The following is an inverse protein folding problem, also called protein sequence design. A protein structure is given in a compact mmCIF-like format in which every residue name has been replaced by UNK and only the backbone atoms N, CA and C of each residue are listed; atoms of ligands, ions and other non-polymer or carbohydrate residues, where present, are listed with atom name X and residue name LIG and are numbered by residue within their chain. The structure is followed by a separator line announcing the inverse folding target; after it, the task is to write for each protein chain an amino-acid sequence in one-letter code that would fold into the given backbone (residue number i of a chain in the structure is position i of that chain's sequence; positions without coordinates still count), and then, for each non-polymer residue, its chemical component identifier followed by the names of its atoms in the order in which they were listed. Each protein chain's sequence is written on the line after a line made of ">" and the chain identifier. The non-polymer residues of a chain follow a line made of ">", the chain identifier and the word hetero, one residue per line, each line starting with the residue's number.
data_IF_252237916818
#
_entry.id   IF_252237916818
#
_cell.length_a   1.000
_cell.length_b   1.000
_cell.length_c   1.000
_cell.angle_alpha   90.00
_cell.angle_beta   90.00
_cell.angle_gamma   90.00
#
_symmetry.space_group_name_H-M   'P 1'
#
loop_
_entity.id
_entity.type
_entity.pdbx_description
1 polymer ?
#
# COMPACT_ATOMS: atom_id res chain seq x y z
N UNK A 1 38.48 27.13 25.90
CA UNK A 1 38.31 25.64 24.63
C UNK A 1 37.16 25.63 24.00
N UNK A 2 36.32 25.64 22.83
CA UNK A 2 35.60 25.15 22.46
C UNK A 2 35.45 23.87 22.07
N UNK A 3 34.03 23.38 21.69
CA UNK A 3 33.71 22.17 20.90
C UNK A 3 32.55 21.10 21.19
N UNK A 4 31.45 21.20 21.17
CA UNK A 4 30.34 20.78 20.30
C UNK A 4 30.04 19.23 20.38
N UNK A 5 28.62 19.54 20.81
CA UNK A 5 27.92 17.76 20.56
C UNK A 5 28.51 16.97 19.10
N UNK A 6 28.42 15.66 19.30
CA UNK A 6 27.83 14.47 18.84
C UNK A 6 27.48 13.23 19.50
N UNK A 7 26.44 13.00 19.25
CA UNK A 7 26.22 11.32 19.91
C UNK A 7 24.49 11.44 20.31
N UNK A 8 23.70 11.75 19.19
CA UNK A 8 22.26 11.26 19.08
C UNK A 8 21.58 9.97 19.44
N UNK A 9 20.87 9.52 20.14
CA UNK A 9 19.61 8.25 20.33
C UNK A 9 19.92 7.47 19.17
N UNK A 10 20.48 6.32 19.58
CA UNK A 10 20.25 5.23 18.57
C UNK A 10 19.04 5.03 18.24
N UNK A 11 19.11 4.92 16.81
CA UNK A 11 17.59 4.31 16.18
C UNK A 11 17.50 2.82 16.28
N UNK A 12 17.27 2.17 17.17
CA UNK A 12 17.39 0.88 17.44
C UNK A 12 16.13 0.69 15.83
N UNK A 13 16.35 0.00 14.48
CA UNK A 13 15.90 -0.56 13.47
C UNK A 13 14.21 -1.09 14.17
N UNK A 14 13.73 -0.89 14.69
CA UNK A 14 12.18 -1.13 14.81
C UNK A 14 11.78 -2.03 13.64
N UNK A 15 11.83 -3.42 13.39
CA UNK A 15 11.55 -4.40 12.55
C UNK A 15 9.66 -3.97 12.93
N UNK A 16 8.97 -3.69 11.71
CA UNK A 16 7.55 -3.46 11.66
C UNK A 16 6.80 -4.09 12.88
N UNK A 17 6.47 -2.89 13.50
CA UNK A 17 5.27 -2.66 14.45
C UNK A 17 5.01 -1.27 14.78
N UNK A 18 4.62 -0.84 13.46
CA UNK A 18 3.47 0.61 13.61
C UNK A 18 2.39 0.10 15.17
N UNK A 19 2.96 1.32 16.00
CA UNK A 19 2.76 1.03 17.47
C UNK A 19 0.66 1.62 17.05
N UNK A 20 0.10 0.19 17.22
CA UNK A 20 -1.42 0.53 17.39
C UNK A 20 -1.90 1.86 18.28
N UNK A 21 -2.64 2.86 17.37
CA UNK A 21 -3.02 3.85 19.06
C UNK A 21 -3.53 3.65 20.09
N UNK A 22 -3.29 4.13 20.89
CA UNK A 22 -3.65 3.40 22.19
C UNK A 22 -4.82 4.54 22.35
N UNK A 23 -5.74 3.61 22.22
CA UNK A 23 -7.20 4.45 22.47
C UNK A 23 -8.08 3.43 23.36
N UNK A 24 -7.68 4.33 24.66
CA UNK A 24 -8.58 3.74 25.98
C UNK A 24 -9.73 3.28 25.77
N UNK A 25 -9.75 1.75 25.46
CA UNK A 25 -11.16 1.31 25.96
C UNK A 25 -11.45 0.40 24.53
N UNK A 26 -10.61 0.44 23.62
CA UNK A 26 -11.23 -0.39 22.27
C UNK A 26 -10.04 -1.57 22.36
N UNK A 27 -10.96 -2.91 21.91
CA UNK A 27 -10.70 -4.38 21.87
C UNK A 27 -9.40 -4.20 21.01
N UNK A 28 -8.97 -5.25 20.91
CA UNK A 28 -7.26 -5.48 20.18
C UNK A 28 -7.59 -5.31 18.13
N UNK A 29 -8.80 -5.68 18.41
CA UNK A 29 -9.70 -6.16 16.67
C UNK A 29 -9.83 -4.39 16.35
N UNK A 30 -10.79 -3.56 17.55
CA UNK A 30 -11.35 -2.56 17.23
C UNK A 30 -9.93 -1.57 16.86
N UNK A 31 -9.40 -1.46 17.41
CA UNK A 31 -8.25 -0.64 17.37
C UNK A 31 -6.85 -1.00 16.27
N UNK A 32 -7.27 -2.41 15.62
CA UNK A 32 -6.99 -2.49 14.55
C UNK A 32 -7.47 -2.09 13.54
N UNK A 33 -8.92 -2.30 13.13
CA UNK A 33 -9.90 -1.49 12.32
C UNK A 33 -9.41 0.02 12.43
N UNK A 34 -9.38 0.40 13.79
CA UNK A 34 -9.04 1.88 13.80
C UNK A 34 -8.01 2.48 12.84
N UNK A 35 -7.10 1.49 13.11
CA UNK A 35 -5.70 2.37 12.52
C UNK A 35 -5.64 1.91 11.47
N UNK A 36 -6.24 0.83 10.34
CA UNK A 36 -6.14 0.83 9.35
C UNK A 36 -7.24 1.83 8.25
N UNK A 37 -8.01 1.65 9.04
CA UNK A 37 -8.85 3.22 8.90
C UNK A 37 -8.23 4.62 9.01
N UNK A 38 -7.65 5.05 9.65
CA UNK A 38 -6.63 5.90 9.73
C UNK A 38 -5.38 6.02 8.25
N UNK A 39 -4.73 5.51 8.84
CA UNK A 39 -3.86 5.18 7.49
C UNK A 39 -4.52 5.10 6.64
N UNK A 40 -5.44 4.27 5.74
CA UNK A 40 -6.02 4.35 4.43
C UNK A 40 -6.60 5.71 4.41
N UNK A 41 -7.24 6.45 5.40
CA UNK A 41 -7.59 7.65 5.10
C UNK A 41 -6.17 8.75 4.64
N UNK A 42 -5.27 8.61 5.13
CA UNK A 42 -4.03 8.80 5.10
C UNK A 42 -3.66 8.94 3.65
N UNK A 43 -3.79 7.55 3.33
CA UNK A 43 -3.21 7.33 1.71
C UNK A 43 -4.37 7.78 0.95
N UNK A 44 -5.53 7.77 1.17
CA UNK A 44 -6.64 8.83 -0.02
C UNK A 44 -6.93 9.86 0.18
N UNK A 45 -6.07 10.71 1.37
CA UNK A 45 -6.09 12.11 1.26
C UNK A 45 -4.67 12.56 0.40
N UNK A 46 -3.79 11.47 0.67
CA UNK A 46 -2.38 11.47 -0.02
C UNK A 46 -2.65 11.69 -1.47
N UNK A 47 -3.28 10.23 -2.07
CA UNK A 47 -3.58 10.61 -3.15
C UNK A 47 -4.61 11.68 -3.94
N UNK A 48 -5.32 12.09 -3.18
CA UNK A 48 -6.58 13.09 -3.38
C UNK A 48 -5.40 14.44 -4.00
N UNK A 49 -4.91 14.95 -2.54
CA UNK A 49 -3.89 16.38 -2.65
C UNK A 49 -3.03 16.15 -3.42
N UNK A 50 -2.41 15.01 -4.07
CA UNK A 50 -1.61 15.05 -5.12
C UNK A 50 -1.88 14.48 -6.15
N UNK A 51 -3.19 14.95 -7.25
CA UNK A 51 -3.72 14.65 -8.26
C UNK A 51 -3.02 14.39 -9.44
N UNK A 52 -1.60 15.29 -9.39
CA UNK A 52 -0.32 14.88 -10.15
C UNK A 52 0.44 14.05 -9.37
N UNK A 53 0.99 12.97 -9.26
CA UNK A 53 2.11 12.51 -9.21
C UNK A 53 2.69 13.52 -9.52
N UNK A 54 4.40 13.94 -9.08
CA UNK A 54 5.04 15.09 -10.13
C UNK A 54 5.23 14.39 -11.40
N UNK A 55 4.98 14.88 -12.18
CA UNK A 55 4.53 14.46 -13.64
C UNK A 55 5.33 12.99 -13.99
N UNK A 56 4.50 12.12 -13.61
CA UNK A 56 5.65 10.45 -13.24
C UNK A 56 7.03 10.71 -14.25
N UNK A 57 7.09 11.17 -15.28
CA UNK A 57 8.80 11.15 -16.13
C UNK A 57 9.48 12.05 -15.46
N UNK A 58 9.18 12.83 -14.27
CA UNK A 58 10.10 13.07 -13.19
C UNK A 58 10.79 12.01 -12.24
N UNK A 59 9.86 10.83 -11.85
CA UNK A 59 9.99 9.96 -10.73
C UNK A 59 10.74 8.88 -11.63
N UNK A 60 10.52 8.56 -12.54
CA UNK A 60 10.97 7.99 -13.96
C UNK A 60 12.73 8.59 -13.81
N UNK A 61 13.43 8.58 -13.70
CA UNK A 61 14.60 8.84 -14.49
C UNK A 61 14.21 8.62 -15.84
N UNK A 62 15.78 9.00 -17.03
CA UNK A 62 15.33 8.84 -18.12
C UNK A 62 14.71 7.55 -18.72
N UNK A 63 14.22 7.53 -19.92
CA UNK A 63 13.35 6.33 -20.49
C UNK A 63 14.10 5.22 -20.81
N UNK A 64 15.54 5.04 -20.93
CA UNK A 64 16.18 4.17 -20.59
C UNK A 64 16.37 3.55 -18.89
N UNK A 65 15.54 4.26 -17.92
CA UNK A 65 15.10 2.71 -16.73
C UNK A 65 13.98 2.17 -17.58
N UNK A 66 13.74 0.86 -16.49
CA UNK A 66 12.63 -0.30 -17.11
C UNK A 66 11.64 0.33 -17.03
N UNK A 67 11.10 -0.29 -18.23
CA UNK A 67 9.08 -0.14 -18.35
C UNK A 67 8.64 -0.33 -17.06
N UNK A 68 8.16 0.18 -16.21
CA UNK A 68 7.25 0.15 -14.81
C UNK A 68 5.81 -0.48 -15.50
N UNK A 69 5.72 -1.97 -14.52
CA UNK A 69 4.77 -2.53 -14.64
C UNK A 69 3.53 -1.88 -14.56
N UNK A 70 2.74 -1.42 -14.62
CA UNK A 70 1.49 -0.95 -13.66
C UNK A 70 -0.15 -1.70 -13.45
N UNK A 71 -0.38 -1.98 -12.85
CA UNK A 71 -1.98 -2.68 -11.97
C UNK A 71 -2.75 -2.18 -11.66
N UNK A 72 -4.01 -2.19 -11.61
CA UNK A 72 -5.02 -1.97 -10.73
C UNK A 72 -5.50 -3.41 -10.37
N UNK A 73 -5.49 -3.30 -8.68
CA UNK A 73 -6.33 -4.95 -8.14
C UNK A 73 -7.36 -4.08 -7.87
N UNK A 74 -8.63 -4.83 -8.61
CA UNK A 74 -9.91 -4.18 -8.42
C UNK A 74 -10.88 -5.53 -7.16
N UNK A 75 -10.80 -4.44 -5.95
CA UNK A 75 -11.18 -5.44 -5.19
C UNK A 75 -12.91 -5.56 -4.44
N UNK A 76 -13.88 -6.35 -4.39
CA UNK A 76 -15.16 -6.70 -4.46
C UNK A 76 -15.42 -7.37 -3.51
N UNK A 77 -16.66 -6.87 -2.69
CA UNK A 77 -17.61 -7.43 -1.65
C UNK A 77 -16.40 -7.34 -0.58
N UNK A 78 -15.48 -6.51 -0.39
CA UNK A 78 -14.71 -6.39 1.02
C UNK A 78 -15.81 -6.02 2.10
N UNK A 79 -15.40 -7.02 3.45
CA UNK A 79 -16.24 -6.62 4.08
C UNK A 79 -15.79 -5.64 5.42
N UNK A 80 -14.00 -5.72 5.69
CA UNK A 80 -13.17 -4.85 6.24
C UNK A 80 -12.25 -4.31 5.92
N UNK A 81 -11.65 -3.01 6.60
CA UNK A 81 -10.49 -2.08 5.89
C UNK A 81 -9.35 -3.04 6.35
N UNK A 82 -9.13 -4.09 7.32
CA UNK A 82 -8.30 -4.86 7.71
C UNK A 82 -7.67 -5.74 6.32
N UNK A 83 -8.85 -6.34 5.78
CA UNK A 83 -8.54 -6.81 4.34
C UNK A 83 -7.76 -5.89 3.30
N UNK A 84 -8.12 -4.85 2.95
CA UNK A 84 -7.67 -4.10 2.43
C UNK A 84 -6.14 -3.51 2.66
N UNK A 85 -5.96 -3.08 4.01
CA UNK A 85 -4.81 -2.91 5.02
C UNK A 85 -3.64 -3.72 4.78
N UNK A 86 -4.15 -5.51 5.19
CA UNK A 86 -3.27 -6.47 5.10
C UNK A 86 -2.84 -6.86 3.85
N UNK A 87 -3.99 -6.44 2.56
CA UNK A 87 -3.88 -6.67 1.36
C UNK A 87 -2.12 -5.78 0.64
N UNK A 88 -2.48 -4.41 1.17
CA UNK A 88 -1.78 -3.41 0.70
C UNK A 88 0.07 -3.75 1.41
N UNK A 89 -0.23 -4.21 2.80
CA UNK A 89 0.99 -4.70 3.50
C UNK A 89 1.64 -5.98 2.17
N UNK A 90 0.75 -6.96 2.62
CA UNK A 90 1.80 -7.91 1.93
C UNK A 90 2.27 -7.18 0.28
N UNK A 91 1.56 -6.58 -0.67
CA UNK A 91 1.88 -6.24 -1.62
C UNK A 91 3.52 -5.18 -1.30
N UNK A 92 3.49 -4.38 -0.61
CA UNK A 92 4.64 -3.72 -0.40
C UNK A 92 5.32 -4.57 -0.26
N UNK A 93 5.72 -5.31 1.02
CA UNK A 93 6.56 -6.14 1.17
C UNK A 93 7.05 -6.91 -0.01
N UNK A 94 6.45 -7.48 -1.46
CA UNK A 94 6.60 -7.65 -2.49
C UNK A 94 8.27 -7.28 -3.15
N UNK A 95 9.10 -8.00 -3.13
CA UNK A 95 10.73 -8.16 -3.82
C UNK A 95 10.28 -7.09 -5.44
N UNK A 96 9.63 -7.46 -5.93
CA UNK A 96 9.48 -6.20 -7.30
C UNK A 96 8.31 -5.40 -7.12
N UNK A 97 7.67 -4.88 -5.98
CA UNK A 97 6.98 -3.77 -5.86
C UNK A 97 7.64 -2.76 -5.69
N UNK A 98 7.13 -1.45 -6.47
CA UNK A 98 7.99 -0.03 -6.36
C UNK A 98 7.09 0.67 -5.56
N UNK A 99 5.49 0.48 -5.63
CA UNK A 99 4.42 1.69 -4.63
C UNK A 99 3.35 0.50 -5.31
N UNK A 100 2.77 1.04 -4.05
CA UNK A 100 1.17 -0.12 -3.26
C UNK A 100 0.41 1.63 -3.10
N UNK A 101 -0.66 1.66 -3.48
CA UNK A 101 -1.78 3.13 -3.43
C UNK A 101 -2.83 2.78 -3.72
N UNK A 102 -3.96 2.91 -2.45
CA UNK A 102 -5.89 2.69 -2.63
C UNK A 102 -5.57 4.09 -3.53
N UNK A 103 -6.33 4.46 -4.85
CA UNK A 103 -6.73 4.91 -6.08
C UNK A 103 -8.49 5.33 -5.49
N UNK A 104 -9.14 4.03 -5.31
CA UNK A 104 -10.77 4.38 -5.24
C UNK A 104 -11.49 3.59 -4.24
N UNK A 105 -12.30 4.11 -3.73
CA UNK A 105 -12.84 3.51 -2.54
C UNK A 105 -14.47 3.61 -2.91
N UNK A 106 -15.47 2.75 -3.13
CA UNK A 106 -16.75 2.82 -3.19
C UNK A 106 -17.36 2.04 -2.46
N UNK A 107 -18.58 1.54 -1.82
CA UNK A 107 -19.50 1.15 -1.45
C UNK A 107 -19.55 -0.18 -2.09
N UNK A 108 -18.98 -0.44 -2.94
CA UNK A 108 -19.18 -1.95 -3.88
C UNK A 108 -17.61 -2.19 -4.40
N UNK A 109 -16.56 -1.29 -4.76
CA UNK A 109 -15.30 -2.02 -4.97
C UNK A 109 -14.51 -0.71 -4.43
N UNK A 110 -13.31 -1.84 -3.78
CA UNK A 110 -11.87 -0.75 -3.88
C UNK A 110 -10.59 -1.05 -4.72
N UNK A 111 -10.37 0.28 -5.23
CA UNK A 111 -9.47 0.40 -6.23
C UNK A 111 -7.67 -0.26 -6.16
N UNK A 112 -6.98 -0.31 -5.83
CA UNK A 112 -5.58 -0.68 -5.38
C UNK A 112 -4.67 -0.53 -6.63
N UNK A 113 -3.85 0.93 -6.93
CA UNK A 113 -2.53 0.70 -7.74
C UNK A 113 -1.44 -0.35 -7.61
N UNK A 114 -0.63 -0.73 -7.97
CA UNK A 114 0.29 -1.61 -7.86
C UNK A 114 1.13 -1.14 -8.92
N UNK A 115 2.37 -0.50 -8.72
CA UNK A 115 3.73 0.00 -9.10
C UNK A 115 4.34 -1.42 -9.08
N UNK A 116 4.62 -2.38 -10.16
CA UNK A 116 5.93 -3.45 -9.84
C UNK A 116 7.00 -3.63 -11.28
N UNK A 117 8.30 -4.11 -11.03
CA UNK A 117 8.93 -3.97 -11.66
C UNK A 117 8.74 -5.12 -12.93
N UNK A 118 8.91 -4.39 -14.76
CA UNK A 118 8.17 -4.87 -15.83
C UNK A 118 8.23 -6.69 -15.39
N UNK A 119 9.12 -7.34 -15.31
CA UNK A 119 8.89 -8.60 -14.90
C UNK A 119 8.17 -9.58 -14.06
N UNK A 120 7.32 -8.67 -13.97
CA UNK A 120 5.83 -9.20 -12.82
C UNK A 120 4.82 -8.76 -13.74
N UNK A 121 4.42 -9.81 -14.39
CA UNK A 121 3.35 -10.14 -15.34
C UNK A 121 1.85 -10.04 -14.28
N UNK A 122 0.71 -9.77 -14.96
CA UNK A 122 -0.41 -10.03 -14.38
C UNK A 122 -0.52 -11.48 -13.40
N UNK A 123 -0.22 -12.62 -14.13
CA UNK A 123 -0.32 -13.77 -13.48
C UNK A 123 0.56 -13.84 -12.24
N UNK A 124 1.63 -13.16 -12.09
CA UNK A 124 2.26 -13.21 -10.99
C UNK A 124 2.25 -12.15 -9.92
N UNK A 125 1.39 -11.15 -10.23
CA UNK A 125 0.65 -10.18 -9.42
C UNK A 125 -0.72 -10.70 -8.71
N UNK A 126 -1.45 -11.40 -9.69
CA UNK A 126 -2.96 -12.47 -9.30
C UNK A 126 -2.44 -13.22 -8.08
N UNK A 127 -1.89 -14.17 -8.33
CA UNK A 127 -1.05 -15.01 -7.39
C UNK A 127 -0.53 -14.53 -5.85
N UNK A 128 -0.36 -13.42 -6.08
CA UNK A 128 0.58 -12.53 -4.77
C UNK A 128 -1.17 -12.31 -4.22
N UNK A 129 -1.75 -11.00 -4.85
CA UNK A 129 -3.05 -11.07 -4.16
C UNK A 129 -3.96 -12.19 -3.51
N UNK A 130 -3.93 -13.30 -4.49
CA UNK A 130 -4.90 -14.51 -3.76
C UNK A 130 -4.18 -14.92 -2.78
N UNK A 131 -2.38 -15.12 -2.51
CA UNK A 131 -1.67 -15.48 -1.34
C UNK A 131 -2.43 -14.38 -0.10
N UNK A 132 -2.26 -13.28 -0.23
CA UNK A 132 -2.80 -12.03 0.23
C UNK A 132 -3.79 -11.92 1.03
N UNK A 133 -4.97 -12.48 0.26
CA UNK A 133 -6.14 -12.69 0.52
C UNK A 133 -6.46 -13.61 1.35
N UNK A 134 -6.28 -14.67 1.15
CA UNK A 134 -6.11 -15.84 1.73
C UNK A 134 -5.16 -15.61 3.01
N UNK A 135 -4.34 -15.44 3.49
CA UNK A 135 -3.71 -14.44 4.56
C UNK A 135 -4.50 -13.73 5.63
N UNK A 136 -5.25 -12.86 5.24
CA UNK A 136 -6.12 -11.41 5.89
C UNK A 136 -7.99 -12.68 6.03
N UNK A 137 -7.74 -13.93 5.42
CA UNK A 137 -9.41 -14.76 5.65
C UNK A 137 -10.29 -13.67 4.61
N UNK A 138 -9.86 -12.89 3.64
CA UNK A 138 -11.16 -12.34 2.95
C UNK A 138 -11.56 -13.47 2.07
N UNK A 139 -13.50 -13.10 2.10
CA UNK A 139 -14.14 -13.71 0.97
C UNK A 139 -14.14 -12.77 -0.10
N UNK A 140 -13.20 -11.58 -0.10
CA UNK A 140 -13.31 -10.67 -1.35
C UNK A 140 -13.17 -11.54 -2.73
N UNK A 141 -13.92 -10.82 -3.63
CA UNK A 141 -13.45 -11.24 -5.12
C UNK A 141 -12.43 -10.21 -5.20
N UNK A 142 -11.33 -10.90 -6.64
CA UNK A 142 -10.54 -9.60 -7.10
C UNK A 142 -10.58 -9.50 -8.32
N UNK A 143 -9.82 -8.57 -9.33
CA UNK A 143 -9.39 -8.47 -10.68
C UNK A 143 -8.26 -7.79 -11.02
N UNK A 144 -7.44 -8.65 -11.59
CA UNK A 144 -6.24 -6.90 -11.84
C UNK A 144 -5.97 -7.24 -13.17
N UNK A 145 -5.59 -5.82 -13.80
CA UNK A 145 -6.11 -4.97 -14.84
C UNK A 145 -4.93 -3.62 -15.17
N UNK A 146 -5.25 -3.52 -16.14
CA UNK A 146 -3.29 -2.23 -16.63
C UNK A 146 -4.09 -1.15 -15.96
N UNK A 147 -3.35 -0.91 -15.35
CA UNK A 147 -3.03 0.78 -15.03
C UNK A 147 -2.95 1.54 -16.22
N UNK A 148 -4.01 1.56 -17.77
CA UNK A 148 -3.37 2.23 -18.49
C UNK A 148 -4.05 4.13 -18.26
N UNK A 149 -2.44 5.14 -18.45
CA UNK A 149 -3.31 6.22 -18.94
C UNK A 149 -4.03 6.82 -19.79
N UNK A 150 -5.06 7.02 -18.81
CA UNK A 150 -6.23 7.90 -19.69
C UNK A 150 -6.12 9.32 -20.70
#
# INVERSE_FOLDING_TARGET
>A
MRNVDDGGPSQELTNGNGALPDVSGLDSAAAREFAAWTDFLAGLHQAQSHPQLPSISSALGPPEWEPVARWYVVLRGVRRLTEVAGLREHLEGLPPCLAVRVVDLSSQEVRIMVAVTPQTGKAGLEEEVKVALRGVESAATFEVVPATPR
#
